data_IF_082579857622
#
_entry.id   IF_082579857622
#
_cell.length_a   1.000
_cell.length_b   1.000
_cell.length_c   1.000
_cell.angle_alpha   90.00
_cell.angle_beta   90.00
_cell.angle_gamma   90.00
#
_symmetry.space_group_name_H-M   'P 1'
#
loop_
_entity.id
_entity.type
_entity.pdbx_description
1 polymer ?
#
# COMPACT_ATOMS: atom_id res chain seq x y z
N UNK A 1 0.99 21.89 29.98
CA UNK A 1 2.85 22.00 28.72
C UNK A 1 2.04 22.17 27.52
N UNK A 2 2.45 23.10 26.74
CA UNK A 2 2.47 23.21 25.00
C UNK A 2 2.96 22.67 24.47
N UNK A 3 2.61 21.89 23.13
CA UNK A 3 3.13 21.18 22.31
C UNK A 3 4.43 21.92 21.76
N UNK A 4 5.19 21.73 21.47
CA UNK A 4 6.12 22.33 20.38
C UNK A 4 6.81 21.05 19.42
N UNK A 5 7.06 21.42 17.98
CA UNK A 5 7.13 20.73 17.43
C UNK A 5 8.79 21.07 16.56
N UNK A 6 9.57 20.39 16.25
CA UNK A 6 10.72 20.43 16.29
C UNK A 6 11.42 18.93 15.03
N UNK A 7 12.39 19.41 13.96
CA UNK A 7 12.88 18.69 13.29
C UNK A 7 13.26 17.50 14.09
N UNK A 8 13.54 16.00 13.20
CA UNK A 8 14.45 15.12 13.52
C UNK A 8 15.49 15.58 13.73
N UNK A 9 16.21 15.75 14.59
CA UNK A 9 18.00 15.65 14.33
C UNK A 9 18.96 14.64 14.60
N UNK A 10 19.83 14.08 14.50
CA UNK A 10 20.47 12.99 14.71
C UNK A 10 19.83 11.54 15.13
N UNK A 11 20.52 10.30 15.45
CA UNK A 11 20.02 8.79 15.39
C UNK A 11 18.78 8.75 16.53
N UNK A 12 18.84 9.49 17.37
CA UNK A 12 17.99 9.85 19.11
C UNK A 12 16.76 10.11 18.63
N UNK A 13 16.85 11.28 18.17
CA UNK A 13 15.47 11.77 17.03
C UNK A 13 14.36 10.90 16.26
N UNK A 14 15.72 10.70 15.80
CA UNK A 14 15.06 9.24 14.27
C UNK A 14 14.37 7.93 14.64
N UNK A 15 15.13 7.80 15.95
CA UNK A 15 14.62 6.59 16.78
C UNK A 15 13.48 6.68 17.38
N UNK A 16 12.96 7.68 18.43
CA UNK A 16 11.80 8.22 18.39
C UNK A 16 11.18 8.35 18.12
N UNK A 17 11.21 9.27 16.41
CA UNK A 17 10.14 8.79 15.14
C UNK A 17 9.46 7.62 14.69
N UNK A 18 10.76 7.09 14.55
CA UNK A 18 10.17 5.48 14.48
C UNK A 18 9.38 4.98 15.66
N UNK A 19 9.85 4.91 16.62
CA UNK A 19 9.14 4.05 17.94
C UNK A 19 7.87 4.51 18.43
N UNK A 20 7.46 6.02 18.47
CA UNK A 20 6.13 6.65 18.77
C UNK A 20 4.99 6.10 18.28
N UNK A 21 5.01 5.52 16.49
CA UNK A 21 4.47 4.24 15.98
C UNK A 21 3.69 3.68 16.78
N UNK A 22 4.55 2.74 17.08
CA UNK A 22 4.59 1.10 18.10
C UNK A 22 3.96 1.76 19.59
N UNK A 23 4.39 2.78 20.24
CA UNK A 23 4.07 3.10 21.83
C UNK A 23 2.77 3.60 21.68
N UNK A 24 2.15 4.05 20.36
CA UNK A 24 0.65 4.93 20.10
C UNK A 24 -0.24 3.85 19.94
N UNK A 25 -0.07 2.81 19.28
CA UNK A 25 -1.01 1.86 18.95
C UNK A 25 -0.31 0.22 19.73
N UNK A 26 0.02 0.22 20.98
CA UNK A 26 0.65 -0.55 21.78
C UNK A 26 -0.79 -1.10 22.28
N UNK A 27 -1.80 -1.21 22.08
CA UNK A 27 -2.87 -0.80 23.11
C UNK A 27 -4.22 -1.52 21.87
N UNK A 28 -3.73 -0.92 20.66
CA UNK A 28 -4.92 -1.43 19.74
C UNK A 28 -4.38 -3.04 19.38
N UNK A 29 -5.63 -3.69 19.30
CA UNK A 29 -5.55 -5.33 19.23
C UNK A 29 -5.21 -5.46 17.74
N UNK A 30 -5.76 -4.66 16.73
CA UNK A 30 -5.75 -4.72 15.34
C UNK A 30 -4.48 -3.86 14.45
N UNK A 31 -4.10 -2.98 15.63
CA UNK A 31 -2.35 -2.73 14.73
C UNK A 31 -1.79 -3.90 14.62
N UNK A 32 -1.41 -4.66 13.70
CA UNK A 32 -0.11 -5.22 13.60
C UNK A 32 1.34 -3.97 12.91
N UNK A 33 2.19 -4.25 14.04
CA UNK A 33 3.22 -3.74 13.64
C UNK A 33 3.82 -3.47 12.41
N UNK A 34 4.59 -2.47 11.56
CA UNK A 34 5.70 -3.07 10.55
C UNK A 34 6.44 -3.67 11.32
N UNK A 35 7.22 -4.49 10.36
CA UNK A 35 8.61 -4.73 10.46
C UNK A 35 9.72 -3.09 11.27
N UNK A 36 10.06 -3.12 11.97
CA UNK A 36 11.02 -1.93 12.53
C UNK A 36 12.04 -2.07 11.56
N UNK A 37 12.86 -2.95 10.92
CA UNK A 37 13.85 -2.82 9.81
C UNK A 37 13.15 -2.20 8.78
N UNK A 38 12.01 -2.68 7.96
CA UNK A 38 11.59 -1.62 6.77
C UNK A 38 11.08 -0.21 7.11
N UNK A 39 10.45 -0.15 8.77
CA UNK A 39 10.10 1.32 8.46
C UNK A 39 11.64 2.54 8.38
N UNK A 40 12.61 1.69 9.20
CA UNK A 40 14.19 1.90 9.72
C UNK A 40 14.49 2.79 7.89
N UNK A 41 14.81 1.02 7.34
CA UNK A 41 15.33 1.64 5.36
C UNK A 41 14.47 2.81 5.08
N UNK A 42 13.04 2.35 4.94
CA UNK A 42 11.87 3.49 4.41
C UNK A 42 12.32 4.90 4.05
N UNK A 43 11.89 4.97 5.80
CA UNK A 43 13.10 6.32 6.27
C UNK A 43 14.54 7.07 6.40
N UNK A 44 15.24 5.72 5.32
CA UNK A 44 16.56 6.46 5.17
C UNK A 44 17.28 6.89 4.08
N UNK A 45 17.49 8.00 3.98
CA UNK A 45 17.43 8.27 2.70
C UNK A 45 18.22 7.71 1.47
N UNK A 46 19.83 7.02 2.62
CA UNK A 46 20.62 5.96 1.28
C UNK A 46 20.35 4.81 1.33
N UNK A 47 18.73 4.48 1.86
CA UNK A 47 18.54 2.53 1.64
C UNK A 47 17.14 3.03 0.88
N UNK A 48 16.52 4.20 0.72
CA UNK A 48 15.12 4.17 -0.25
C UNK A 48 15.11 5.07 -1.57
N UNK A 49 15.28 4.57 -2.44
CA UNK A 49 15.37 5.61 -3.55
C UNK A 49 14.59 6.20 -3.88
N UNK A 50 13.37 6.19 -3.15
CA UNK A 50 12.19 7.67 -3.46
C UNK A 50 13.05 8.94 -2.95
N UNK A 51 13.95 8.94 -2.25
CA UNK A 51 14.62 10.30 -1.62
C UNK A 51 15.98 10.50 -2.67
N UNK A 52 15.85 10.12 -4.04
CA UNK A 52 16.24 10.82 -5.07
C UNK A 52 15.53 11.64 -5.90
N UNK A 53 14.39 11.57 -5.59
CA UNK A 53 13.69 12.58 -6.18
C UNK A 53 12.42 13.21 -5.38
N UNK A 54 12.19 13.01 -3.94
CA UNK A 54 10.93 13.69 -3.06
C UNK A 54 12.25 13.70 -1.69
N UNK A 55 12.35 15.06 -1.31
CA UNK A 55 12.51 15.75 0.16
C UNK A 55 11.31 15.33 1.16
N UNK A 56 11.60 15.11 2.16
CA UNK A 56 11.56 14.73 3.25
C UNK A 56 11.95 14.89 4.68
N UNK A 57 11.23 16.10 5.31
CA UNK A 57 10.99 16.43 6.41
C UNK A 57 10.89 16.06 7.47
N UNK A 58 10.88 14.86 8.57
CA UNK A 58 10.25 14.20 9.90
C UNK A 58 10.33 15.08 10.99
N UNK A 59 9.20 15.35 11.31
CA UNK A 59 8.77 16.09 12.69
C UNK A 59 8.10 15.55 14.11
N UNK A 60 8.83 15.84 15.04
CA UNK A 60 8.02 15.69 16.10
C UNK A 60 7.39 16.44 17.08
N UNK A 61 6.22 16.28 17.45
CA UNK A 61 5.47 16.79 19.04
C UNK A 61 6.20 16.65 20.32
N UNK A 62 6.20 18.04 21.09
CA UNK A 62 6.74 17.52 22.13
C UNK A 62 6.02 18.36 23.24
N UNK A 63 6.19 17.67 24.07
CA UNK A 63 5.06 18.06 25.50
C UNK A 63 6.34 18.03 26.72
N UNK A 64 6.90 18.75 27.24
CA UNK A 64 8.25 19.04 27.82
C UNK A 64 9.03 17.98 27.17
N UNK A 65 9.90 16.60 27.82
CA UNK A 65 10.52 15.80 27.18
C UNK A 65 9.62 14.77 26.47
N UNK A 66 8.73 14.47 26.87
CA UNK A 66 8.06 13.59 25.56
C UNK A 66 7.14 13.56 24.57
N UNK A 67 7.17 12.90 24.19
CA UNK A 67 7.15 12.74 22.37
C UNK A 67 5.41 13.11 22.65
N UNK A 68 4.99 13.84 21.74
CA UNK A 68 3.81 13.63 21.89
C UNK A 68 2.57 13.45 20.10
N UNK A 69 3.70 13.12 19.52
CA UNK A 69 3.50 13.25 17.91
C UNK A 69 4.23 12.80 16.50
N UNK A 70 4.26 12.31 15.39
CA UNK A 70 5.28 12.50 14.51
C UNK A 70 4.37 12.48 13.65
N UNK A 71 5.20 13.59 12.44
CA UNK A 71 4.56 13.55 10.85
C UNK A 71 5.85 13.52 9.86
N UNK A 72 5.76 13.43 8.82
CA UNK A 72 6.57 13.65 7.59
C UNK A 72 6.07 14.50 6.74
N UNK A 73 6.31 15.98 6.80
CA UNK A 73 6.42 16.73 5.46
C UNK A 73 7.45 16.05 4.58
N UNK A 74 6.23 15.66 3.26
CA UNK A 74 7.20 15.19 2.06
C UNK A 74 6.72 15.94 0.82
N UNK A 75 7.69 16.30 -0.05
CA UNK A 75 7.82 17.33 -1.05
C UNK A 75 8.06 16.20 -2.40
N UNK A 76 7.58 15.87 -2.98
CA UNK A 76 7.50 14.67 -4.36
C UNK A 76 8.00 15.83 -5.43
N UNK A 77 9.12 15.84 -6.23
CA UNK A 77 8.83 16.42 -7.57
C UNK A 77 8.68 15.53 -8.59
N UNK A 78 8.72 13.96 -8.54
CA UNK A 78 8.08 13.32 -9.40
C UNK A 78 6.28 13.33 -9.81
N UNK A 79 6.03 13.57 -8.40
CA UNK A 79 4.14 13.92 -8.30
C UNK A 79 3.95 15.01 -9.13
N UNK A 80 4.48 15.71 -8.38
CA UNK A 80 4.19 17.37 -9.27
C UNK A 80 4.46 17.69 -11.11
N UNK A 81 5.76 16.27 -11.01
CA UNK A 81 5.89 17.11 -12.67
C UNK A 81 5.08 16.12 -13.23
N UNK A 82 4.30 15.12 -13.20
CA UNK A 82 3.20 14.09 -13.56
C UNK A 82 2.38 14.99 -13.48
N UNK A 83 1.73 15.16 -12.51
CA UNK A 83 -0.01 15.62 -12.01
C UNK A 83 -0.22 16.90 -12.06
N UNK A 84 0.79 17.64 -11.95
CA UNK A 84 0.76 19.74 -11.74
C UNK A 84 -0.47 20.01 -10.92
N UNK A 85 -0.42 19.03 -9.82
CA UNK A 85 -1.51 19.64 -8.71
C UNK A 85 -0.52 20.55 -7.52
N UNK A 86 0.89 21.09 -7.85
CA UNK A 86 1.13 22.04 -6.86
C UNK A 86 1.18 21.82 -5.32
N UNK A 87 1.23 19.95 -4.89
CA UNK A 87 1.11 19.78 -3.71
C UNK A 87 2.56 19.19 -3.06
N UNK A 88 2.35 19.54 -1.47
CA UNK A 88 3.18 18.78 -0.85
C UNK A 88 2.50 17.65 -0.24
N UNK A 89 3.08 16.43 0.47
CA UNK A 89 1.90 15.55 1.29
C UNK A 89 2.28 15.81 2.55
N UNK A 90 1.59 14.59 3.21
CA UNK A 90 2.07 14.48 4.84
C UNK A 90 2.02 13.35 5.03
N UNK A 91 2.41 12.37 5.87
CA UNK A 91 2.53 11.29 5.88
C UNK A 91 2.95 10.83 7.34
N UNK A 92 2.70 9.42 7.75
CA UNK A 92 4.00 9.40 9.11
C UNK A 92 3.19 9.80 10.35
N UNK A 93 1.66 9.95 10.10
CA UNK A 93 1.19 10.49 11.26
C UNK A 93 0.67 10.07 12.43
N UNK A 94 1.51 10.09 13.59
CA UNK A 94 0.71 9.99 14.75
C UNK A 94 0.27 11.06 15.61
N UNK A 95 -0.29 11.38 16.53
CA UNK A 95 -0.63 12.21 17.57
C UNK A 95 -1.32 11.40 19.08
N UNK A 96 -1.00 12.07 19.93
CA UNK A 96 -1.61 11.59 21.24
C UNK A 96 -2.85 12.46 21.37
N UNK A 97 -3.08 13.14 20.87
CA UNK A 97 -4.51 14.50 21.02
C UNK A 97 -4.45 15.05 19.99
N UNK A 98 -5.67 15.97 20.24
CA UNK A 98 -6.32 16.77 18.96
C UNK A 98 -4.80 18.36 19.32
N UNK A 99 -5.10 18.73 19.97
CA UNK A 99 -2.93 19.89 20.18
C UNK A 99 -2.06 19.46 19.14
N UNK A 100 -1.98 18.32 19.60
CA UNK A 100 -0.14 17.24 18.98
C UNK A 100 -0.59 17.47 17.77
N UNK A 101 -1.81 17.31 17.19
CA UNK A 101 -2.34 16.66 15.68
C UNK A 101 -2.25 18.09 14.66
N UNK A 102 -2.60 18.85 15.46
CA UNK A 102 -3.09 20.31 15.30
C UNK A 102 -1.50 21.10 14.68
N UNK A 103 -1.20 20.91 16.00
CA UNK A 103 0.42 21.45 15.66
C UNK A 103 1.25 20.93 14.47
N UNK A 104 1.53 19.48 14.62
CA UNK A 104 2.10 18.40 13.55
C UNK A 104 1.10 18.99 12.12
N UNK A 105 -0.02 19.18 11.88
CA UNK A 105 -0.26 19.64 10.81
C UNK A 105 -0.20 20.77 10.31
N UNK A 106 -0.23 21.56 10.99
CA UNK A 106 0.05 22.93 10.82
C UNK A 106 1.95 23.15 10.23
N UNK A 107 2.86 22.58 11.18
CA UNK A 107 4.20 22.45 10.83
C UNK A 107 4.19 21.77 9.35
N UNK A 108 3.57 20.52 9.05
CA UNK A 108 3.50 20.29 7.51
C UNK A 108 2.96 21.36 6.35
N UNK A 109 1.96 21.73 7.12
CA UNK A 109 1.43 23.07 6.01
C UNK A 109 2.22 24.06 6.14
N UNK A 110 3.24 24.86 6.77
CA UNK A 110 4.07 25.74 6.97
C UNK A 110 5.65 25.39 5.73
N UNK A 111 5.71 23.50 6.37
CA UNK A 111 7.00 23.10 5.35
C UNK A 111 6.56 23.11 3.57
N UNK A 112 5.32 22.94 3.05
CA UNK A 112 4.68 22.62 1.83
C UNK A 112 4.91 24.12 1.56
N UNK A 113 4.39 25.49 2.13
CA UNK A 113 4.10 26.46 1.72
C UNK A 113 5.64 26.99 1.65
N UNK A 114 6.44 26.90 2.37
CA UNK A 114 8.04 27.37 2.26
C UNK A 114 8.64 26.89 0.84
N UNK A 115 8.43 25.38 0.29
CA UNK A 115 8.63 25.01 -0.82
C UNK A 115 7.80 25.40 -1.71
N UNK A 116 6.96 26.53 -1.72
CA UNK A 116 6.44 26.89 -2.80
C UNK A 116 4.94 26.19 -3.23
N UNK A 117 4.67 24.95 -1.97
CA UNK A 117 3.12 24.25 -3.03
C UNK A 117 2.15 25.06 -2.08
N UNK A 118 0.64 24.94 -3.26
CA UNK A 118 -0.20 25.48 -2.56
C UNK A 118 -1.39 24.13 -2.17
N UNK A 119 -0.81 23.26 -1.85
CA UNK A 119 -1.98 22.33 -1.36
C UNK A 119 -0.89 21.31 -0.50
N UNK A 120 -1.46 20.95 0.32
CA UNK A 120 -1.03 19.65 1.38
C UNK A 120 -2.07 18.41 1.23
N UNK A 121 -1.58 17.14 0.51
CA UNK A 121 -2.71 16.15 0.62
C UNK A 121 -1.57 14.70 1.66
N UNK A 122 -2.85 14.16 1.98
CA UNK A 122 -2.41 13.06 2.95
C UNK A 122 -3.88 12.24 3.85
N UNK A 123 -3.08 11.09 4.17
CA UNK A 123 -1.52 10.94 5.04
C UNK A 123 -1.55 9.83 3.40
N UNK A 124 -0.15 9.88 3.14
CA UNK A 124 0.74 8.87 2.27
C UNK A 124 2.65 9.03 2.47
N UNK A 125 2.67 7.87 2.55
CA UNK A 125 3.64 6.83 3.50
C UNK A 125 4.48 5.98 2.59
N UNK A 126 5.78 6.81 1.63
CA UNK A 126 6.04 8.18 1.51
C UNK A 126 5.19 8.45 0.03
N UNK A 127 4.52 7.67 -0.90
CA UNK A 127 3.98 7.58 -1.94
C UNK A 127 2.94 6.63 -1.70
N UNK A 128 1.99 7.16 -2.87
CA UNK A 128 0.79 6.20 -3.14
C UNK A 128 0.84 4.47 -4.09
N UNK A 129 2.40 4.19 -4.30
CA UNK A 129 2.91 3.35 -4.45
C UNK A 129 3.58 2.61 -3.46
N UNK A 130 3.55 3.06 -2.33
CA UNK A 130 3.48 1.98 -1.17
C UNK A 130 2.67 1.77 -0.11
N UNK A 131 2.34 2.78 0.70
CA UNK A 131 0.91 2.88 1.37
C UNK A 131 0.41 4.19 1.45
N UNK A 132 -1.13 4.11 1.26
CA UNK A 132 -1.68 5.55 1.39
C UNK A 132 -3.17 5.23 1.64
N UNK A 133 -3.45 6.73 2.36
CA UNK A 133 -4.77 6.59 2.80
C UNK A 133 -5.31 6.34 4.58
N UNK A 134 -5.96 7.03 5.19
CA UNK A 134 -6.33 7.21 7.09
C UNK A 134 -7.85 6.34 7.02
N UNK A 135 -7.57 5.17 7.74
CA UNK A 135 -8.64 4.38 8.01
C UNK A 135 -9.58 4.86 8.74
N UNK A 136 -10.91 5.20 7.97
CA UNK A 136 -11.81 5.57 8.22
C UNK A 136 -13.38 4.41 8.76
N UNK A 137 -13.39 3.44 8.25
CA UNK A 137 -14.23 2.70 8.29
C UNK A 137 -13.29 1.07 8.31
N UNK A 138 -13.81 0.02 9.29
CA UNK A 138 -13.97 -1.41 9.46
C UNK A 138 -12.56 -1.45 10.45
N UNK A 139 -12.41 -0.30 11.34
CA UNK A 139 -11.70 -0.81 12.79
C UNK A 139 -11.40 -1.95 13.69
N UNK A 140 -12.60 -2.90 13.22
CA UNK A 140 -12.75 -4.08 13.87
C UNK A 140 -11.99 -5.66 13.22
N UNK A 141 -11.61 -5.14 12.23
CA UNK A 141 -10.34 -5.88 11.83
C UNK A 141 -8.84 -6.40 11.21
N UNK A 142 -8.11 -6.68 11.52
CA UNK A 142 -6.41 -6.81 11.28
C UNK A 142 -6.64 -6.14 9.69
N UNK A 143 -5.18 -5.15 9.43
CA UNK A 143 -5.02 -4.52 8.01
C UNK A 143 -4.29 -5.70 7.29
N UNK A 144 -4.58 -5.91 6.34
CA UNK A 144 -3.83 -6.87 5.52
C UNK A 144 -2.09 -6.12 5.13
N UNK A 145 -1.58 -6.94 4.68
CA UNK A 145 0.30 -6.62 4.54
C UNK A 145 0.28 -5.40 3.57
N UNK A 146 1.00 -3.94 3.58
CA UNK A 146 1.14 -3.01 3.37
C UNK A 146 -0.36 -2.18 3.73
N UNK A 147 -1.39 -2.19 4.15
CA UNK A 147 -2.31 -1.21 4.34
C UNK A 147 -2.10 -0.67 5.64
N UNK A 148 -2.79 0.34 6.24
CA UNK A 148 -2.56 1.50 7.11
C UNK A 148 -3.38 0.49 7.66
N UNK A 149 -3.16 1.23 9.38
CA UNK A 149 -4.04 1.43 10.29
C UNK A 149 -4.04 2.20 11.39
N UNK A 150 -4.97 3.19 12.05
CA UNK A 150 -4.89 3.87 13.13
C UNK A 150 -5.96 4.32 13.76
N UNK A 151 -5.56 5.46 15.00
CA UNK A 151 -6.24 5.55 15.84
C UNK A 151 -7.72 6.14 14.98
N UNK A 152 -9.00 5.67 15.34
CA UNK A 152 -10.42 6.63 14.32
C UNK A 152 -10.23 7.66 14.85
N UNK A 153 -9.88 8.24 15.73
CA UNK A 153 -9.91 10.03 16.51
C UNK A 153 -8.66 10.71 15.38
N UNK A 154 -8.41 10.09 14.24
CA UNK A 154 -7.47 10.87 13.33
C UNK A 154 -7.97 11.66 12.80
N UNK A 155 -9.11 10.43 12.28
CA UNK A 155 -10.13 11.46 11.04
C UNK A 155 -10.69 12.69 11.50
N UNK A 156 -11.12 12.95 12.69
CA UNK A 156 -11.70 14.34 13.65
C UNK A 156 -10.84 15.37 13.35
N UNK A 157 -9.34 15.17 13.75
CA UNK A 157 -7.98 15.68 14.19
C UNK A 157 -8.02 15.88 13.03
N UNK A 158 -7.96 15.38 11.56
CA UNK A 158 -7.90 15.97 10.43
C UNK A 158 -8.48 16.98 9.77
N UNK A 159 -9.62 16.62 9.85
CA UNK A 159 -11.13 17.47 9.55
C UNK A 159 -11.17 18.86 10.63
N UNK A 160 -11.03 18.87 11.94
CA UNK A 160 -10.92 20.25 12.82
C UNK A 160 -9.42 20.91 12.17
N UNK A 161 -8.27 20.64 11.41
CA UNK A 161 -7.46 21.22 11.22
C UNK A 161 -7.38 21.73 9.83
N UNK A 162 -8.79 22.17 9.17
CA UNK A 162 -9.42 22.09 7.52
C UNK A 162 -9.46 21.44 6.64
N UNK A 163 -8.67 20.18 7.28
CA UNK A 163 -8.54 19.43 5.56
C UNK A 163 -9.97 18.90 5.30
N UNK A 164 -9.81 18.35 4.47
CA UNK A 164 -11.23 17.48 3.45
C UNK A 164 -11.24 16.86 2.62
N UNK A 165 -11.89 15.54 2.67
CA UNK A 165 -11.41 14.30 1.37
C UNK A 165 -11.34 14.95 0.33
N UNK A 166 -10.22 14.20 -0.06
CA UNK A 166 -9.87 14.43 -1.49
C UNK A 166 -10.22 13.32 -2.48
N UNK A 167 -10.18 11.67 -2.07
CA UNK A 167 -10.31 10.79 -2.20
C UNK A 167 -10.66 9.40 -1.26
N UNK A 168 -11.35 8.62 -1.40
CA UNK A 168 -11.68 7.64 -0.89
C UNK A 168 -11.66 6.09 -1.67
N UNK A 169 -10.25 5.08 -0.78
CA UNK A 169 -9.89 4.07 -1.17
C UNK A 169 -10.79 3.11 -0.72
N UNK A 170 -11.15 2.23 -0.82
CA UNK A 170 -11.43 0.93 -0.88
C UNK A 170 -10.99 -0.42 -0.78
N UNK A 171 -11.04 -1.41 0.16
CA UNK A 171 -10.65 -2.58 -0.17
C UNK A 171 -11.79 -3.30 0.19
N UNK A 172 -11.66 -4.52 -0.96
CA UNK A 172 -12.85 -5.65 -0.89
C UNK A 172 -12.18 -6.62 -0.33
N UNK A 173 -13.14 -7.62 0.27
CA UNK A 173 -12.78 -8.64 0.86
C UNK A 173 -13.52 -9.69 0.26
N UNK A 174 -12.42 -10.75 -0.88
CA UNK A 174 -13.66 -11.95 -0.99
C UNK A 174 -12.92 -13.26 -0.84
N UNK A 175 -14.13 -14.03 -0.66
CA UNK A 175 -13.97 -15.15 -0.29
C UNK A 175 -13.50 -15.96 -1.86
N UNK A 176 -12.19 -16.77 -1.65
CA UNK A 176 -11.56 -17.43 -2.32
C UNK A 176 -12.30 -18.91 -2.39
N UNK A 177 -12.90 -19.59 -1.22
CA UNK A 177 -13.74 -20.92 -1.72
C UNK A 177 -15.16 -20.67 -2.30
N UNK A 178 -15.13 -19.81 -2.41
CA UNK A 178 -16.44 -19.44 -3.17
C UNK A 178 -16.50 -19.86 -5.06
N UNK A 179 -17.36 -20.28 -5.21
CA UNK A 179 -17.44 -21.25 -6.90
C UNK A 179 -17.23 -19.65 -7.78
N UNK A 180 -16.43 -20.52 -8.64
CA UNK A 180 -16.71 -19.62 -9.84
C UNK A 180 -17.72 -19.84 -10.81
N UNK A 181 -18.44 -18.95 -10.88
CA UNK A 181 -19.93 -19.11 -12.27
C UNK A 181 -19.19 -19.65 -13.28
N UNK A 182 -20.01 -20.92 -14.05
CA UNK A 182 -19.28 -21.35 -14.97
C UNK A 182 -19.14 -21.06 -16.10
N UNK A 183 -19.95 -19.68 -16.39
CA UNK A 183 -19.79 -19.21 -17.58
C UNK A 183 -18.49 -17.95 -17.83
N UNK A 184 -17.83 -17.41 -16.42
CA UNK A 184 -16.68 -16.91 -16.01
C UNK A 184 -15.62 -17.93 -16.35
N UNK A 185 -15.78 -19.35 -15.58
CA UNK A 185 -14.61 -20.57 -16.00
C UNK A 185 -14.81 -21.19 -17.52
N UNK A 186 -15.63 -21.50 -18.46
CA UNK A 186 -15.81 -21.60 -19.59
C UNK A 186 -15.09 -20.57 -20.69
N UNK A 187 -15.26 -19.00 -20.19
CA UNK A 187 -15.07 -17.87 -21.11
C UNK A 187 -13.09 -17.84 -20.87
N UNK A 188 -12.81 -17.92 -19.34
CA UNK A 188 -11.13 -17.95 -19.23
C UNK A 188 -10.85 -19.63 -19.79
N UNK A 189 -10.65 -20.56 -19.84
CA UNK A 189 -10.39 -21.64 -20.77
C UNK A 189 -11.34 -21.50 -22.01
N UNK A 190 -11.91 -20.73 -22.63
CA UNK A 190 -11.79 -20.79 -23.92
C UNK A 190 -10.16 -19.37 -24.48
N UNK A 191 -10.38 -18.46 -23.71
CA UNK A 191 -9.13 -17.73 -23.78
C UNK A 191 -8.14 -18.31 -23.93
N UNK A 192 -7.68 -18.78 -22.94
CA UNK A 192 -6.67 -19.86 -22.31
C UNK A 192 -6.34 -21.01 -23.47
N UNK A 193 -7.21 -21.39 -23.95
CA UNK A 193 -7.00 -22.47 -25.10
C UNK A 193 -6.50 -21.95 -27.00
N UNK A 194 -6.64 -20.21 -26.76
CA UNK A 194 -6.01 -19.65 -28.13
C UNK A 194 -5.20 -20.37 -28.22
N UNK A 195 -4.63 -20.32 -29.22
CA UNK A 195 -3.06 -20.62 -29.82
C UNK A 195 -1.66 -19.41 -29.09
N UNK A 196 -2.43 -18.48 -29.40
CA UNK A 196 -1.42 -16.93 -28.93
C UNK A 196 -1.64 -16.81 -27.50
N UNK A 197 -2.17 -17.59 -26.60
CA UNK A 197 -1.96 -16.97 -25.46
C UNK A 197 -1.41 -18.35 -24.80
N UNK A 198 -0.17 -17.68 -24.30
CA UNK A 198 0.86 -18.76 -22.76
C UNK A 198 0.28 -18.04 -21.47
N UNK A 199 -0.56 -18.99 -20.93
CA UNK A 199 -0.45 -19.08 -19.27
C UNK A 199 0.35 -19.64 -18.30
N UNK A 200 1.54 -18.82 -17.82
CA UNK A 200 2.53 -19.12 -17.06
C UNK A 200 2.43 -18.40 -15.51
N UNK A 201 3.29 -19.36 -14.65
CA UNK A 201 3.72 -18.62 -13.38
C UNK A 201 4.64 -17.80 -13.42
N UNK A 202 5.22 -16.87 -12.30
CA UNK A 202 6.55 -15.97 -12.84
C UNK A 202 7.39 -16.51 -12.25
N UNK A 203 8.93 -16.15 -13.22
CA UNK A 203 9.77 -17.26 -13.44
C UNK A 203 10.49 -16.52 -12.47
N UNK A 204 10.96 -16.74 -10.81
CA UNK A 204 11.31 -16.34 -10.26
C UNK A 204 13.50 -16.84 -10.38
N UNK A 205 13.47 -17.47 -10.98
CA UNK A 205 15.07 -17.89 -11.76
C UNK A 205 15.47 -16.98 -12.65
N UNK A 206 14.25 -16.06 -13.37
CA UNK A 206 14.80 -15.01 -13.97
C UNK A 206 14.52 -13.34 -13.34
N UNK A 207 14.56 -13.82 -11.73
CA UNK A 207 13.81 -12.59 -11.36
C UNK A 207 14.28 -11.24 -11.77
N UNK A 208 15.80 -10.14 -12.12
CA UNK A 208 15.48 -9.38 -12.61
C UNK A 208 14.86 -9.16 -14.02
N UNK A 209 14.41 -10.16 -15.22
CA UNK A 209 13.40 -10.11 -15.93
C UNK A 209 12.33 -9.83 -16.02
N UNK A 210 11.72 -10.66 -15.05
CA UNK A 210 10.33 -10.56 -14.54
C UNK A 210 10.02 -9.07 -13.69
N UNK A 211 10.65 -8.39 -13.04
CA UNK A 211 10.93 -7.57 -11.97
C UNK A 211 10.79 -5.97 -13.19
N UNK A 212 11.71 -6.30 -14.40
CA UNK A 212 11.25 -5.41 -15.66
C UNK A 212 10.15 -5.48 -16.82
N UNK A 213 9.83 -6.62 -17.09
CA UNK A 213 8.24 -7.18 -17.87
C UNK A 213 7.18 -6.66 -16.27
N UNK A 214 7.13 -7.05 -15.20
CA UNK A 214 6.17 -6.34 -14.24
C UNK A 214 6.15 -5.15 -14.13
N UNK A 215 7.49 -4.02 -14.36
CA UNK A 215 7.23 -2.96 -14.26
C UNK A 215 6.75 -1.79 -15.38
N UNK A 216 7.33 -2.87 -17.26
CA UNK A 216 6.59 -2.54 -17.52
C UNK A 216 4.80 -2.37 -17.84
N UNK A 217 4.13 -3.88 -17.09
CA UNK A 217 2.52 -4.17 -17.19
C UNK A 217 2.10 -2.99 -16.29
N UNK A 218 2.87 -2.73 -15.12
CA UNK A 218 2.26 -1.44 -13.95
C UNK A 218 2.30 -0.64 -14.68
N UNK A 219 3.10 -0.19 -15.21
CA UNK A 219 2.91 1.54 -15.55
C UNK A 219 2.27 1.20 -16.74
N UNK A 220 1.86 0.69 -17.78
CA UNK A 220 1.52 0.50 -18.84
C UNK A 220 -0.31 0.50 -18.74
N UNK A 221 -0.58 -0.41 -17.39
CA UNK A 221 -1.86 -0.50 -16.83
C UNK A 221 -2.67 0.32 -15.97
N UNK A 222 -1.69 1.02 -15.52
CA UNK A 222 -1.99 2.32 -14.33
C UNK A 222 -1.48 3.40 -14.39
N UNK A 223 -1.12 4.37 -15.96
CA UNK A 223 -0.27 5.19 -16.05
C UNK A 223 -1.77 6.48 -15.73
N UNK A 224 -3.19 5.96 -16.38
CA UNK A 224 -4.19 7.23 -16.09
C UNK A 224 -4.72 7.20 -14.66
N UNK A 225 -4.66 6.08 -13.26
CA UNK A 225 -4.92 5.70 -12.41
C UNK A 225 -4.91 7.39 -11.79
N UNK A 226 -5.77 7.50 -10.76
CA UNK A 226 -5.80 8.85 -10.01
C UNK A 226 -4.63 8.96 -9.07
N UNK A 227 -3.45 9.96 -8.79
CA UNK A 227 -2.64 9.75 -8.02
C UNK A 227 -1.11 9.15 -8.52
N UNK A 228 -1.56 7.97 -9.53
CA UNK A 228 -0.05 7.09 -9.83
C UNK A 228 0.75 8.00 -10.49
N UNK A 229 2.19 7.76 -9.67
CA UNK A 229 3.32 8.51 -10.27
C UNK A 229 4.24 7.00 -10.62
N UNK A 230 4.30 6.78 -12.00
CA UNK A 230 5.63 5.78 -12.42
C UNK A 230 6.63 5.21 -11.69
N UNK A 231 6.68 4.54 -10.76
CA UNK A 231 8.26 4.32 -9.93
C UNK A 231 9.01 4.50 -10.68
N UNK A 232 10.11 4.65 -10.45
CA UNK A 232 11.32 4.64 -11.03
C UNK A 232 11.98 2.95 -10.86
N UNK A 233 13.02 2.73 -11.74
CA UNK A 233 13.33 1.29 -12.07
C UNK A 233 14.17 0.75 -10.47
N UNK A 234 14.81 1.81 -9.75
CA UNK A 234 15.22 1.44 -8.10
C UNK A 234 14.11 0.92 -7.46
N UNK A 235 13.14 2.19 -7.42
CA UNK A 235 12.02 2.10 -6.44
C UNK A 235 11.15 0.50 -6.51
N UNK A 236 11.12 0.47 -7.59
CA UNK A 236 10.09 -0.91 -8.47
C UNK A 236 11.16 -2.19 -7.80
N UNK A 237 12.13 -2.58 -8.22
CA UNK A 237 13.45 -3.32 -7.99
C UNK A 237 13.36 -3.56 -6.47
N UNK A 238 13.71 -2.18 -5.57
CA UNK A 238 13.55 -2.51 -4.05
C UNK A 238 12.03 -3.15 -3.58
N UNK A 239 11.17 -2.44 -4.14
CA UNK A 239 10.12 -3.27 -3.64
C UNK A 239 9.95 -4.65 -3.64
N UNK A 240 10.01 -4.75 -5.02
CA UNK A 240 10.43 -6.45 -5.80
C UNK A 240 11.44 -7.21 -4.57
N UNK A 241 12.65 -6.89 -4.29
CA UNK A 241 13.59 -7.66 -3.71
C UNK A 241 13.05 -7.41 -2.22
N UNK A 242 12.53 -6.89 -1.68
CA UNK A 242 11.59 -6.65 -0.59
C UNK A 242 10.54 -7.98 -0.18
N UNK A 243 9.61 -7.86 -1.60
CA UNK A 243 8.55 -8.85 -1.04
C UNK A 243 8.82 -10.47 -1.72
N UNK A 244 10.21 -10.48 -1.72
CA UNK A 244 10.97 -11.82 -2.85
C UNK A 244 10.58 -12.89 -1.71
N UNK A 245 11.10 -12.18 -0.27
CA UNK A 245 11.01 -13.89 0.94
C UNK A 245 10.01 -14.52 1.72
N UNK A 246 9.05 -13.69 1.10
CA UNK A 246 7.48 -13.67 1.38
C UNK A 246 6.77 -14.61 0.18
N UNK A 247 7.43 -13.61 -1.16
CA UNK A 247 6.45 -14.61 -1.99
C UNK A 247 5.96 -15.83 -2.05
N UNK A 248 4.98 -16.60 -2.40
CA UNK A 248 4.11 -17.50 -2.96
C UNK A 248 4.42 -17.97 -4.45
N UNK A 249 4.88 -18.63 -4.98
CA UNK A 249 4.93 -18.85 -6.50
C UNK A 249 3.21 -19.05 -7.39
N UNK A 250 2.12 -19.92 -6.22
CA UNK A 250 0.95 -19.56 -6.48
C UNK A 250 0.19 -18.37 -6.84
N UNK A 251 0.80 -17.78 -6.07
CA UNK A 251 0.17 -15.74 -5.76
C UNK A 251 0.32 -15.74 -6.83
N UNK A 252 0.91 -15.33 -7.90
CA UNK A 252 1.04 -14.86 -9.34
C UNK A 252 1.26 -15.64 -10.45
N UNK A 253 -0.27 -15.28 -11.16
CA UNK A 253 -0.19 -15.83 -12.50
C UNK A 253 0.32 -14.67 -13.99
N UNK A 254 1.05 -14.78 -15.10
CA UNK A 254 1.26 -14.31 -16.02
C UNK A 254 0.41 -14.82 -17.56
N UNK A 255 0.00 -13.74 -18.27
CA UNK A 255 -0.16 -14.38 -19.45
C UNK A 255 0.61 -13.49 -20.91
N UNK A 256 1.45 -14.20 -21.53
CA UNK A 256 2.21 -14.28 -22.53
C UNK A 256 0.94 -14.15 -23.97
N UNK A 257 1.50 -13.01 -24.73
CA UNK A 257 0.65 -12.55 -26.00
C UNK A 257 1.41 -12.79 -27.56
N UNK A 258 1.87 -14.03 -28.27
CA UNK A 258 2.49 -14.15 -29.45
C UNK A 258 3.98 -14.03 -28.70
N UNK A 259 4.67 -14.91 -27.93
CA UNK A 259 5.32 -15.10 -27.55
C UNK A 259 5.94 -13.69 -26.20
N UNK A 260 5.13 -12.82 -26.18
CA UNK A 260 5.21 -11.40 -25.11
C UNK A 260 4.84 -11.23 -23.95
N UNK A 261 5.14 -10.53 -22.89
CA UNK A 261 4.41 -10.25 -21.75
C UNK A 261 3.26 -9.21 -21.94
N UNK A 262 2.21 -9.37 -21.60
CA UNK A 262 0.93 -8.52 -21.38
C UNK A 262 0.64 -8.53 -20.15
N UNK A 263 0.08 -9.27 -19.73
CA UNK A 263 -0.86 -8.94 -18.41
C UNK A 263 0.05 -10.26 -17.04
N UNK A 264 -0.47 -9.50 -16.17
CA UNK A 264 -0.31 -10.28 -14.70
C UNK A 264 -1.17 -9.60 -13.88
N UNK A 265 -1.18 -11.07 -12.76
CA UNK A 265 -1.83 -10.87 -11.93
C UNK A 265 -0.82 -11.07 -10.14
N UNK A 266 -1.11 -10.26 -9.55
CA UNK A 266 0.02 -10.74 -8.72
C UNK A 266 -0.21 -10.13 -7.05
N UNK A 267 -0.72 -11.33 -6.38
CA UNK A 267 -0.73 -11.51 -4.79
C UNK A 267 -0.11 -11.59 -4.19
N UNK A 268 0.16 -11.33 -2.85
CA UNK A 268 1.43 -11.44 -1.49
C UNK A 268 -0.01 -12.66 -0.95
N UNK A 269 1.29 -13.52 0.03
CA UNK A 269 0.49 -13.53 1.65
C UNK A 269 0.89 -12.60 2.75
N UNK A 270 -0.41 -12.74 3.25
CA UNK A 270 -0.88 -12.03 4.33
C UNK A 270 0.24 -11.84 5.19
N UNK A 271 1.34 -11.86 5.71
CA UNK A 271 2.76 -12.14 6.65
C UNK A 271 1.96 -11.55 7.56
N UNK A 272 1.05 -10.41 7.72
CA UNK A 272 0.55 -9.64 9.17
C UNK A 272 -0.34 -10.87 10.09
N UNK A 273 -0.81 -12.09 9.67
CA UNK A 273 -1.14 -13.14 10.19
C UNK A 273 -0.44 -13.64 10.69
N UNK A 274 1.09 -13.84 10.40
CA UNK A 274 2.27 -14.83 11.36
C UNK A 274 3.19 -13.78 12.34
N UNK A 275 3.06 -12.64 11.59
CA UNK A 275 3.84 -11.21 12.65
C UNK A 275 2.94 -10.44 14.02
N UNK A 276 2.10 -11.08 13.88
CA UNK A 276 0.79 -10.25 15.04
C UNK A 276 0.81 -10.87 16.34
N UNK A 277 1.47 -9.92 17.30
CA UNK A 277 2.14 -10.18 18.29
C UNK A 277 3.75 -10.27 18.52
N UNK A 278 4.59 -9.56 17.51
CA UNK A 278 5.61 -9.78 17.47
C UNK A 278 6.49 -8.30 17.89
N UNK A 279 5.66 -7.39 17.38
CA UNK A 279 5.89 -6.22 18.11
C UNK A 279 6.91 -5.62 16.96
N UNK A 280 6.53 -5.70 15.57
CA UNK A 280 7.65 -5.53 14.43
C UNK A 280 8.90 -6.10 14.46
N UNK A 281 9.30 -7.02 15.24
CA UNK A 281 10.38 -8.00 15.36
C UNK A 281 10.55 -9.05 14.79
N UNK A 282 12.04 -9.11 14.10
CA UNK A 282 12.10 -10.69 14.08
C UNK A 282 12.68 -11.54 14.72
N UNK A 283 13.50 -11.39 15.44
CA UNK A 283 14.31 -12.44 16.51
C UNK A 283 13.87 -12.23 17.77
N UNK A 284 13.53 -13.45 18.38
CA UNK A 284 13.63 -14.32 18.16
C UNK A 284 12.58 -15.26 17.58
N UNK A 285 11.34 -14.78 17.61
CA UNK A 285 9.74 -15.47 17.31
C UNK A 285 9.55 -15.20 16.22
N UNK A 286 9.51 -14.32 15.77
CA UNK A 286 9.05 -13.65 14.50
C UNK A 286 9.66 -14.13 12.74
N UNK A 287 10.98 -14.70 13.00
CA UNK A 287 11.39 -15.97 12.09
C UNK A 287 11.07 -17.14 12.24
N UNK A 288 10.60 -17.46 13.51
CA UNK A 288 10.20 -18.95 13.70
C UNK A 288 8.79 -19.13 13.03
N UNK A 289 7.95 -17.90 13.39
CA UNK A 289 6.92 -18.33 12.83
C UNK A 289 6.70 -17.67 11.24
N UNK A 290 7.58 -17.17 10.61
CA UNK A 290 7.15 -16.97 9.35
C UNK A 290 7.81 -18.65 8.31
N UNK A 291 9.40 -18.97 9.21
CA UNK A 291 9.47 -20.18 8.32
C UNK A 291 8.24 -21.24 8.74
N UNK A 292 7.41 -21.15 9.79
CA UNK A 292 5.54 -21.71 10.25
C UNK A 292 4.59 -20.71 8.83
N UNK A 293 5.28 -19.87 8.16
CA UNK A 293 3.50 -18.90 7.75
C UNK A 293 2.71 -19.23 7.36
N UNK A 294 3.14 -20.74 6.62
CA UNK A 294 1.85 -22.14 6.26
C UNK A 294 1.02 -22.38 7.21
N UNK A 295 0.90 -22.41 8.44
CA UNK A 295 0.34 -22.32 9.38
C UNK A 295 -0.70 -21.60 9.88
N UNK A 296 -0.55 -20.28 9.58
CA UNK A 296 -0.98 -18.92 10.14
C UNK A 296 -1.61 -18.14 9.21
N UNK A 297 -0.92 -18.18 7.79
CA UNK A 297 -1.76 -17.36 6.62
C UNK A 297 -2.32 -18.46 6.30
N UNK A 298 -4.08 -17.63 6.42
CA UNK A 298 -5.05 -18.29 5.22
C UNK A 298 -5.66 -17.09 4.19
N UNK A 299 -4.99 -16.11 4.26
CA UNK A 299 -5.25 -14.70 3.18
C UNK A 299 -4.34 -14.25 2.46
N UNK A 300 -4.42 -13.88 1.53
CA UNK A 300 -3.81 -12.93 0.43
C UNK A 300 -4.45 -11.73 0.06
N UNK A 301 -3.24 -10.78 -0.60
CA UNK A 301 -3.39 -9.63 -0.63
C UNK A 301 -3.17 -9.19 -2.22
N UNK A 302 -4.44 -9.23 -3.13
CA UNK A 302 -3.72 -9.13 -4.61
C UNK A 302 -3.41 -7.71 -4.91
N UNK A 303 -2.08 -7.15 -5.34
CA UNK A 303 -1.61 -6.13 -5.23
C UNK A 303 -1.57 -5.50 -6.73
N UNK A 304 -1.81 -6.41 -7.85
CA UNK A 304 -1.75 -5.85 -8.90
C UNK A 304 -2.61 -6.85 -9.86
N UNK A 305 -3.49 -6.26 -10.22
CA UNK A 305 -4.18 -7.03 -11.65
C UNK A 305 -3.62 -5.99 -12.52
N UNK A 306 -2.69 -6.40 -14.01
CA UNK A 306 -2.21 -5.33 -15.08
C UNK A 306 -2.29 -5.83 -16.31
N UNK A 307 -3.20 -6.04 -16.97
CA UNK A 307 -3.58 -5.90 -18.86
C UNK A 307 -2.99 -4.65 -19.73
N UNK A 308 -1.68 -4.97 -20.34
CA UNK A 308 -1.35 -3.79 -21.08
C UNK A 308 -2.84 -3.39 -22.37
N UNK A 309 -2.59 -1.87 -22.61
CA UNK A 309 -3.75 -1.15 -23.28
C UNK A 309 -4.57 -2.09 -24.38
N UNK A 310 -3.93 -2.46 -25.00
CA UNK A 310 -3.12 -3.10 -26.34
C UNK A 310 -4.40 -4.62 -26.38
N UNK A 311 -4.12 -5.29 -25.32
CA UNK A 311 -4.86 -6.70 -24.76
C UNK A 311 -6.03 -6.59 -24.12
N UNK A 312 -6.63 -5.37 -23.85
CA UNK A 312 -7.80 -5.30 -22.33
C UNK A 312 -8.70 -5.94 -23.45
N UNK A 313 -8.86 -5.78 -24.27
CA UNK A 313 -10.77 -6.50 -24.70
C UNK A 313 -10.25 -7.74 -25.16
N UNK A 314 -8.88 -8.38 -25.20
CA UNK A 314 -8.86 -10.13 -25.65
C UNK A 314 -9.28 -10.70 -24.37
N UNK A 315 -10.04 -10.50 -22.91
CA UNK A 315 -10.66 -11.29 -22.12
C UNK A 315 -9.69 -11.96 -21.27
N UNK A 316 -8.56 -11.10 -21.11
CA UNK A 316 -7.44 -11.55 -20.12
C UNK A 316 -7.36 -11.23 -18.69
N UNK A 317 -8.35 -9.96 -18.20
CA UNK A 317 -8.57 -10.49 -17.07
C UNK A 317 -9.13 -11.57 -16.62
N UNK A 318 -10.23 -11.34 -17.19
CA UNK A 318 -11.43 -13.34 -16.33
C UNK A 318 -10.11 -13.78 -16.53
N UNK A 319 -9.49 -14.10 -17.51
CA UNK A 319 -8.66 -15.42 -17.21
C UNK A 319 -7.21 -15.57 -16.43
N UNK A 320 -6.73 -14.37 -16.30
CA UNK A 320 -5.84 -13.83 -14.96
C UNK A 320 -6.92 -14.37 -13.73
N UNK A 321 -7.76 -13.58 -13.08
CA UNK A 321 -8.69 -13.98 -11.57
C UNK A 321 -8.67 -15.46 -12.10
N UNK A 322 -9.12 -15.80 -12.60
CA UNK A 322 -9.87 -17.36 -12.50
C UNK A 322 -8.81 -18.35 -12.15
N UNK A 323 -7.68 -18.18 -13.00
CA UNK A 323 -6.49 -18.83 -12.93
C UNK A 323 -5.70 -18.40 -11.54
N UNK A 324 -5.63 -17.60 -11.06
CA UNK A 324 -5.11 -17.15 -10.31
C UNK A 324 -5.63 -17.24 -8.47
N UNK A 325 -7.46 -17.32 -8.53
CA UNK A 325 -8.08 -17.75 -7.73
C UNK A 325 -7.82 -19.17 -7.75
N UNK A 326 -7.74 -20.26 -8.75
CA UNK A 326 -7.55 -21.81 -8.85
C UNK A 326 -6.30 -22.05 -7.69
N UNK A 327 -4.93 -21.23 -8.14
CA UNK A 327 -3.69 -21.63 -7.70
C UNK A 327 -3.76 -21.51 -6.26
N UNK A 328 -4.13 -19.94 -5.86
CA UNK A 328 -4.21 -19.54 -4.17
C UNK A 328 -5.10 -20.75 -3.62
N UNK A 329 -6.45 -21.02 -4.14
CA UNK A 329 -7.68 -21.96 -3.56
C UNK A 329 -6.38 -23.52 -3.23
N UNK A 330 -5.83 -23.60 -4.00
CA UNK A 330 -5.16 -24.99 -4.56
C UNK A 330 -4.00 -24.78 -3.12
N UNK A 331 -3.52 -23.69 -2.69
CA UNK A 331 -2.22 -23.14 -1.78
C UNK A 331 -3.09 -23.04 0.18
N UNK A 332 -4.14 -23.42 0.03
CA UNK A 332 -4.94 -23.45 1.41
C UNK A 332 -5.28 -22.04 1.26
N UNK A 333 -5.10 -20.76 0.80
CA UNK A 333 -5.74 -19.35 0.80
C UNK A 333 -7.37 -19.48 0.84
N UNK A 334 -7.65 -18.88 1.74
CA UNK A 334 -9.62 -18.56 1.80
C UNK A 334 -10.32 -17.25 1.52
N UNK A 335 -9.26 -16.16 1.69
CA UNK A 335 -9.94 -15.13 1.77
C UNK A 335 -8.45 -13.87 0.90
N UNK A 336 -9.24 -13.19 -0.24
CA UNK A 336 -8.08 -12.80 -0.90
C UNK A 336 -8.86 -10.80 -0.81
N UNK A 337 -7.89 -10.09 0.03
CA UNK A 337 -8.10 -8.56 -0.51
C UNK A 337 -7.80 -7.80 -1.56
N UNK A 338 -8.45 -7.17 -2.32
CA UNK A 338 -8.06 -6.34 -3.22
C UNK A 338 -7.92 -4.79 -2.65
N UNK A 339 -7.13 -3.84 -2.90
CA UNK A 339 -6.98 -2.75 -2.19
C UNK A 339 -5.21 -1.94 -2.89
N UNK A 340 -5.81 -1.15 -2.80
CA UNK A 340 -6.79 0.11 -2.53
C UNK A 340 -7.41 0.63 -4.16
N UNK A 341 -8.67 0.53 -3.92
CA UNK A 341 -9.68 0.88 -5.20
C UNK A 341 -10.29 1.90 -5.09
N UNK A 342 -9.89 2.76 -5.76
CA UNK A 342 -10.52 4.19 -5.78
C UNK A 342 -11.73 4.35 -5.74
N UNK A 343 -12.94 5.20 -5.17
CA UNK A 343 -14.18 5.17 -5.05
C UNK A 343 -15.19 5.30 -5.97
N UNK A 344 -13.91 6.27 -7.31
CA UNK A 344 -15.25 5.98 -8.66
C UNK A 344 -14.26 5.07 -9.60
N UNK A 345 -13.81 4.34 -9.77
CA UNK A 345 -13.09 3.11 -10.49
C UNK A 345 -14.68 2.30 -9.92
N UNK A 346 -15.78 2.43 -11.28
CA UNK A 346 -17.16 1.21 -11.47
C UNK A 346 -16.42 0.05 -12.43
N UNK A 347 -15.38 0.26 -12.84
CA UNK A 347 -15.16 -1.05 -13.81
C UNK A 347 -13.92 -2.19 -12.69
N UNK A 348 -14.12 -1.75 -11.20
CA UNK A 348 -13.53 -2.97 -10.22
C UNK A 348 -14.40 -3.19 -8.95
N UNK A 349 -15.32 -1.86 -8.81
CA UNK A 349 -15.74 -2.00 -7.54
C UNK A 349 -17.64 -2.78 -7.59
N UNK A 350 -18.42 -2.06 -9.43
CA UNK A 350 -19.14 -3.21 -9.53
C UNK A 350 -19.09 -4.61 -9.67
N UNK A 351 -17.87 -5.38 -10.27
CA UNK A 351 -18.11 -6.59 -10.62
C UNK A 351 -17.29 -6.74 -9.43
N UNK A 352 -16.69 -6.09 -8.86
CA UNK A 352 -16.44 -6.59 -7.07
C UNK A 352 -17.70 -7.12 -6.70
N UNK A 353 -18.30 -6.37 -6.09
CA UNK A 353 -19.59 -6.81 -5.30
C UNK A 353 -21.11 -7.39 -5.85
N UNK A 354 -21.01 -7.77 -7.73
CA UNK A 354 -21.89 -8.72 -8.10
C UNK A 354 -20.68 -10.21 -8.19
N UNK A 355 -19.25 -9.69 -7.76
CA UNK A 355 -19.02 -11.14 -7.58
C UNK A 355 -19.04 -11.66 -5.84
N UNK A 356 -19.93 -11.11 -5.00
CA UNK A 356 -19.98 -10.99 -3.56
C UNK A 356 -18.78 -10.90 -3.05
N UNK A 357 -17.77 -9.86 -3.22
CA UNK A 357 -16.97 -9.35 -2.56
C UNK A 357 -17.43 -8.31 -1.58
N UNK A 358 -16.95 -8.10 -0.39
CA UNK A 358 -17.35 -7.10 0.41
C UNK A 358 -16.42 -5.94 0.83
N UNK A 359 -17.35 -4.72 0.59
CA UNK A 359 -15.95 -3.67 0.82
C UNK A 359 -16.34 -3.65 2.39
N UNK A 360 -15.20 -3.91 2.96
CA UNK A 360 -15.19 -3.76 4.17
C UNK A 360 -14.05 -2.79 5.19
N UNK A 361 -13.02 -2.60 4.40
CA UNK A 361 -12.55 -1.44 5.32
C UNK A 361 -12.72 0.06 3.78
N UNK A 362 -13.01 1.26 4.59
CA UNK A 362 -12.64 2.48 3.67
C UNK A 362 -11.41 3.09 4.00
N UNK A 363 -10.33 3.71 3.60
CA UNK A 363 -9.33 4.46 3.62
C UNK A 363 -9.86 5.88 3.15
N UNK A 364 -9.03 6.85 3.19
CA UNK A 364 -9.49 8.26 2.95
C UNK A 364 -8.26 9.06 3.35
N UNK A 365 -7.85 9.66 2.11
CA UNK A 365 -7.30 11.01 1.55
C UNK A 365 -7.35 12.26 1.56
N UNK A 366 -6.97 12.81 2.70
CA UNK A 366 -7.42 14.55 2.77
C UNK A 366 -6.33 15.38 2.10
N UNK A 367 -6.81 16.90 1.69
CA UNK A 367 -6.46 17.82 1.27
C UNK A 367 -6.90 19.27 1.93
N UNK A 368 -5.67 19.82 1.77
CA UNK A 368 -6.07 21.68 2.37
C UNK A 368 -5.38 22.31 1.63
N UNK A 369 -6.12 23.42 0.87
CA UNK A 369 -5.69 24.54 0.45
C UNK A 369 -4.66 25.50 1.25
N UNK A 370 -3.46 25.76 0.86
CA UNK A 370 -2.76 26.70 1.95
C UNK A 370 -2.85 28.33 0.57
N UNK A 371 -3.05 29.34 1.36
CA UNK A 371 -3.49 30.42 0.71
C UNK A 371 -2.77 31.05 -0.56
#
# INVERSE_FOLDING_TARGET
MPVLVRPVRGRRDFRRFIDYAYERNAHDPHWIPPLRLSEHERLTPTKNPFFAHAEVELLLAWRGDDVAGRIAAIDDRLHNEVHRDDVAMFGFFEAADEDAAQALLAAAASSALANGRRFVRGPINPSLNESAGLLVDGFDTDPMVMMPHNPPEYADYIESAGYRKVKDLFAWLYDIEREVPPVVGRLALRVRDRERVTVRPLQLSEFAREVERMRAIYCGAWEHNWGFVPPTEDEFRRLATELKPIFDERCAVCADVDGAPVACAIAIPDINQALKGTNGRLFPSGVIRLLRRTRYIDQVRLLLVGVLPEYRTRGLYPLLLFELQRQVRGGGYRRAEFSWVLEDNRDVNQPAEQAGARCYKRYRIYQKALA
#
